data_IF_340138458682
#
_entry.id   IF_340138458682
#
_cell.length_a   1.000
_cell.length_b   1.000
_cell.length_c   1.000
_cell.angle_alpha   90.00
_cell.angle_beta   90.00
_cell.angle_gamma   90.00
#
_symmetry.space_group_name_H-M   'P 1'
#
loop_
_entity.id
_entity.type
_entity.pdbx_description
1 polymer ?
#
# COMPACT_ATOMS: atom_id res chain seq x y z
N UNK A 1 39.30 6.85 26.21
CA UNK A 1 38.80 6.57 24.57
C UNK A 1 40.15 6.91 24.30
N UNK A 2 40.99 6.13 23.49
CA UNK A 2 42.45 6.66 23.12
C UNK A 2 42.15 7.66 21.99
N UNK A 3 42.80 8.73 21.63
CA UNK A 3 42.97 9.77 20.85
C UNK A 3 43.73 9.47 19.38
N UNK A 4 42.60 9.53 18.47
CA UNK A 4 42.88 8.86 17.02
C UNK A 4 44.31 8.80 16.24
N UNK A 5 45.03 8.44 16.34
CA UNK A 5 46.78 8.50 15.70
C UNK A 5 46.32 8.73 14.21
N UNK A 6 47.14 9.80 14.05
CA UNK A 6 46.93 10.29 12.46
C UNK A 6 47.56 9.07 11.75
N UNK A 7 46.84 8.52 9.91
CA UNK A 7 46.99 7.66 9.92
C UNK A 7 48.53 7.55 9.37
N UNK A 8 49.36 7.29 9.81
CA UNK A 8 50.98 6.81 8.72
C UNK A 8 51.30 7.14 7.46
N UNK A 9 52.36 7.85 6.62
CA UNK A 9 52.11 8.47 6.20
C UNK A 9 52.80 6.75 4.66
N UNK A 10 51.78 7.13 3.56
CA UNK A 10 52.11 5.30 2.89
C UNK A 10 53.93 5.83 2.43
N UNK A 11 54.36 4.75 2.09
CA UNK A 11 55.79 4.84 1.29
C UNK A 11 55.90 3.81 0.41
N UNK A 12 57.32 4.25 -0.65
CA UNK A 12 56.99 3.66 -2.04
C UNK A 12 57.00 2.17 -1.92
N UNK A 13 57.99 1.54 -1.15
CA UNK A 13 57.95 0.21 -0.34
C UNK A 13 56.77 -0.40 -0.08
N UNK A 14 55.58 0.03 0.58
CA UNK A 14 54.20 -0.32 0.51
C UNK A 14 53.41 -0.43 -0.87
N UNK A 15 54.10 0.54 -1.85
CA UNK A 15 53.17 0.75 -2.95
C UNK A 15 53.85 -0.29 -3.88
N UNK A 16 55.22 -0.87 -3.72
CA UNK A 16 55.55 -2.22 -4.11
C UNK A 16 55.09 -3.37 -3.73
N UNK A 17 54.74 -3.35 -2.50
CA UNK A 17 54.20 -4.60 -1.99
C UNK A 17 52.75 -4.22 -2.45
N UNK A 18 51.80 -3.87 -2.56
CA UNK A 18 50.30 -3.62 -3.34
C UNK A 18 50.32 -3.83 -4.59
N UNK A 19 51.46 -3.28 -5.40
CA UNK A 19 51.26 -3.59 -6.64
C UNK A 19 52.11 -5.06 -6.58
N UNK A 20 52.44 -5.72 -6.01
CA UNK A 20 53.14 -7.25 -6.80
C UNK A 20 51.98 -8.22 -6.13
N UNK A 21 51.44 -7.95 -4.71
CA UNK A 21 51.01 -9.10 -4.24
C UNK A 21 49.31 -8.97 -4.06
N UNK A 22 48.65 -7.33 -3.94
CA UNK A 22 47.19 -7.44 -3.67
C UNK A 22 46.30 -8.39 -4.94
N UNK A 23 47.07 -8.55 -6.23
CA UNK A 23 46.30 -9.02 -6.94
C UNK A 23 46.39 -10.71 -7.13
N UNK A 24 47.44 -10.92 -6.93
CA UNK A 24 47.93 -12.46 -6.50
C UNK A 24 47.65 -13.24 -5.48
N UNK A 25 48.35 -12.46 -4.43
CA UNK A 25 48.04 -13.28 -2.82
C UNK A 25 46.38 -12.45 -1.74
N UNK A 26 46.16 -11.53 -2.53
CA UNK A 26 44.81 -10.88 -2.23
C UNK A 26 45.61 -10.16 -0.67
N UNK A 27 44.12 -9.41 -0.41
CA UNK A 27 44.33 -8.35 1.22
C UNK A 27 45.12 -9.04 2.30
N UNK A 28 44.55 -10.21 2.66
CA UNK A 28 45.04 -11.02 3.72
C UNK A 28 46.20 -10.95 3.87
N UNK A 29 46.83 -11.33 2.59
CA UNK A 29 48.31 -11.78 2.52
C UNK A 29 49.18 -10.22 2.60
N UNK A 30 48.67 -8.82 1.84
CA UNK A 30 49.10 -7.36 2.49
C UNK A 30 49.02 -6.66 3.58
N UNK A 31 47.89 -7.42 4.61
CA UNK A 31 48.31 -6.74 6.03
C UNK A 31 48.84 -7.63 6.66
N UNK A 32 49.66 -8.38 6.43
CA UNK A 32 50.68 -8.92 7.31
C UNK A 32 51.87 -8.06 6.82
N UNK A 33 52.30 -7.41 5.93
CA UNK A 33 53.38 -7.38 5.42
C UNK A 33 53.34 -5.52 5.68
N UNK A 34 51.68 -4.49 5.84
CA UNK A 34 51.38 -3.61 5.96
C UNK A 34 51.35 -3.05 7.12
N UNK A 35 51.50 -3.88 8.46
CA UNK A 35 51.11 -3.85 9.54
C UNK A 35 50.71 -2.81 10.48
N UNK A 36 51.40 -1.31 9.96
CA UNK A 36 50.76 0.01 10.07
C UNK A 36 49.58 0.59 9.56
N UNK A 37 49.19 -0.30 8.84
CA UNK A 37 48.03 0.68 8.37
C UNK A 37 46.88 -0.20 8.19
N UNK A 38 45.45 -0.10 8.65
CA UNK A 38 44.36 -0.82 9.02
C UNK A 38 44.16 -1.72 7.55
N UNK A 39 43.24 -2.39 7.51
CA UNK A 39 42.71 -3.35 6.56
C UNK A 39 41.84 -2.22 5.43
N UNK A 40 41.32 -1.13 6.06
CA UNK A 40 40.10 -0.42 5.38
C UNK A 40 41.07 0.73 4.38
N UNK A 41 42.54 1.18 5.30
CA UNK A 41 42.87 2.18 4.29
C UNK A 41 44.03 1.24 3.34
N UNK A 42 44.40 -0.04 3.63
CA UNK A 42 45.22 -0.77 2.29
C UNK A 42 44.16 -0.60 1.21
N UNK A 43 42.35 -1.07 1.44
CA UNK A 43 41.39 -1.08 0.57
C UNK A 43 41.85 -0.13 -0.55
N UNK A 44 41.30 1.09 0.53
CA UNK A 44 41.23 2.39 -0.30
C UNK A 44 42.39 2.91 -1.22
N UNK A 45 44.29 2.59 -0.27
CA UNK A 45 45.16 2.79 -1.38
C UNK A 45 45.08 2.44 -2.42
N UNK A 46 44.99 0.28 -2.09
CA UNK A 46 44.56 -0.01 -3.63
C UNK A 46 43.97 0.13 -4.40
N UNK A 47 43.18 0.88 -3.69
CA UNK A 47 42.28 1.49 -4.91
C UNK A 47 42.20 2.43 -5.98
N UNK A 48 43.45 3.84 -5.12
CA UNK A 48 43.72 4.63 -5.36
C UNK A 48 44.95 4.03 -6.46
N UNK A 49 46.09 3.47 -6.26
CA UNK A 49 46.70 1.87 -6.92
C UNK A 49 46.17 1.90 -8.31
N UNK A 50 44.97 1.61 -8.55
CA UNK A 50 44.05 1.15 -9.57
C UNK A 50 44.15 -0.74 -9.93
N UNK A 51 44.62 -1.49 -8.50
CA UNK A 51 44.44 -2.32 -7.98
C UNK A 51 42.68 -3.58 -8.18
N UNK A 52 42.14 -2.29 -7.48
CA UNK A 52 41.19 -2.97 -7.53
C UNK A 52 40.24 -3.70 -8.52
N UNK A 53 39.30 -4.68 -7.99
CA UNK A 53 38.51 -5.31 -9.59
C UNK A 53 37.44 -4.42 -9.58
N UNK A 54 37.17 -4.18 -11.11
CA UNK A 54 35.63 -2.92 -11.19
C UNK A 54 34.63 -4.00 -10.87
N UNK A 55 33.60 -3.20 -10.48
CA UNK A 55 32.46 -3.76 -10.09
C UNK A 55 31.65 -3.63 -11.14
N UNK A 56 30.69 -5.28 -11.52
CA UNK A 56 29.79 -5.12 -12.60
C UNK A 56 28.99 -3.94 -12.17
N UNK A 57 28.43 -3.19 -13.66
CA UNK A 57 27.60 -2.42 -13.18
C UNK A 57 26.19 -2.28 -12.36
N UNK A 58 25.68 -1.76 -11.98
CA UNK A 58 24.22 -2.05 -10.93
C UNK A 58 23.21 -2.06 -12.02
N UNK A 59 22.54 -3.08 -11.57
CA UNK A 59 20.76 -3.34 -12.48
C UNK A 59 20.02 -2.37 -12.85
N UNK A 60 20.62 -0.93 -11.70
CA UNK A 60 19.80 0.04 -11.70
C UNK A 60 19.79 0.90 -12.81
N UNK A 61 21.33 0.71 -13.66
CA UNK A 61 22.08 1.81 -14.65
C UNK A 61 21.26 1.22 -15.94
N UNK A 62 20.69 2.32 -17.03
CA UNK A 62 20.68 1.84 -18.16
C UNK A 62 21.16 2.53 -19.26
N UNK A 63 21.48 1.49 -20.08
CA UNK A 63 22.50 1.95 -21.24
C UNK A 63 22.08 2.67 -22.10
N UNK A 64 23.08 3.39 -22.97
CA UNK A 64 22.63 3.73 -24.34
C UNK A 64 21.56 2.80 -25.35
N UNK A 65 22.57 1.57 -25.08
CA UNK A 65 22.01 0.49 -25.89
C UNK A 65 20.63 0.14 -25.77
N UNK A 66 20.20 0.15 -24.21
CA UNK A 66 18.99 -0.19 -23.59
C UNK A 66 18.01 0.77 -24.21
N UNK A 67 18.62 2.14 -24.20
CA UNK A 67 17.75 3.39 -24.42
C UNK A 67 17.50 3.27 -25.69
N UNK A 68 18.39 3.41 -26.61
CA UNK A 68 17.89 2.73 -28.06
C UNK A 68 16.99 1.61 -28.40
N UNK A 69 16.80 0.72 -28.16
CA UNK A 69 16.05 -0.31 -27.79
C UNK A 69 14.38 0.30 -27.07
N UNK A 70 14.34 1.08 -26.55
CA UNK A 70 12.96 1.95 -25.87
C UNK A 70 12.55 2.93 -27.43
N UNK A 71 13.62 3.35 -27.67
CA UNK A 71 13.61 4.46 -28.69
C UNK A 71 12.89 4.30 -29.71
N UNK A 72 13.12 3.02 -30.28
CA UNK A 72 12.71 1.95 -31.66
C UNK A 72 12.00 1.04 -31.57
N UNK A 73 11.59 0.26 -30.50
CA UNK A 73 10.32 -0.45 -30.53
C UNK A 73 9.31 0.04 -29.14
N UNK A 74 9.71 0.78 -28.35
CA UNK A 74 8.35 0.88 -27.37
C UNK A 74 7.33 2.02 -27.78
N UNK A 75 7.45 2.64 -28.76
CA UNK A 75 6.13 3.53 -29.53
C UNK A 75 5.43 2.86 -30.34
N UNK A 76 5.77 1.33 -31.11
CA UNK A 76 5.27 0.59 -32.20
C UNK A 76 3.98 -0.48 -31.18
N UNK A 77 4.83 -0.71 -30.03
CA UNK A 77 4.51 -2.35 -29.78
C UNK A 77 4.86 -1.85 -27.99
N UNK A 78 4.97 -0.55 -27.06
CA UNK A 78 5.06 -0.95 -25.84
C UNK A 78 6.12 -1.39 -25.21
N UNK A 79 5.89 -2.16 -23.83
CA UNK A 79 6.79 -2.86 -23.18
C UNK A 79 6.93 -3.98 -23.98
N UNK A 80 5.97 -5.32 -24.11
CA UNK A 80 5.79 -6.16 -24.60
C UNK A 80 6.90 -6.21 -26.08
N UNK A 81 7.15 -5.70 -26.53
CA UNK A 81 7.63 -5.38 -27.78
C UNK A 81 9.35 -4.99 -27.21
N UNK A 82 9.56 -3.99 -26.54
CA UNK A 82 10.93 -4.00 -25.96
C UNK A 82 11.25 -5.08 -25.09
N UNK A 83 10.33 -5.85 -24.51
CA UNK A 83 10.82 -7.11 -23.44
C UNK A 83 11.58 -8.20 -24.27
N UNK A 84 11.53 -8.72 -25.66
CA UNK A 84 12.02 -9.39 -26.62
C UNK A 84 13.96 -9.00 -26.69
N UNK A 85 13.94 -7.47 -26.32
CA UNK A 85 15.54 -6.95 -26.94
C UNK A 85 15.66 -6.84 -25.41
N UNK A 86 15.35 -6.91 -24.33
CA UNK A 86 15.42 -6.22 -22.83
C UNK A 86 15.46 -7.43 -21.68
N UNK A 87 16.55 -8.71 -22.47
CA UNK A 87 16.78 -9.81 -21.56
C UNK A 87 17.23 -9.27 -20.19
N UNK A 88 15.89 -9.03 -18.85
CA UNK A 88 16.70 -8.55 -17.84
C UNK A 88 16.57 -7.80 -17.04
N UNK A 89 15.34 -6.85 -17.98
CA UNK A 89 14.46 -5.86 -17.56
C UNK A 89 13.13 -6.31 -17.17
N UNK A 90 12.60 -6.16 -16.40
CA UNK A 90 10.99 -6.21 -16.38
C UNK A 90 10.03 -5.09 -16.73
N UNK A 91 8.87 -5.47 -17.02
CA UNK A 91 7.58 -4.76 -17.94
C UNK A 91 7.68 -3.59 -17.12
N UNK A 92 7.54 -2.93 -16.09
CA UNK A 92 7.54 -1.95 -14.70
C UNK A 92 8.75 -1.46 -15.11
N UNK A 93 10.29 -1.24 -15.56
CA UNK A 93 11.08 -1.48 -14.99
C UNK A 93 11.40 -0.04 -16.64
N UNK A 94 11.23 -1.21 -17.80
CA UNK A 94 11.01 -0.54 -19.16
C UNK A 94 9.97 0.74 -18.99
N UNK A 95 8.70 0.29 -18.83
CA UNK A 95 7.39 1.54 -18.99
C UNK A 95 8.15 2.54 -17.85
N UNK A 96 8.93 2.21 -16.69
CA UNK A 96 9.31 3.53 -16.06
C UNK A 96 10.27 4.37 -16.59
N UNK A 97 11.35 3.59 -17.67
CA UNK A 97 12.22 4.44 -18.39
C UNK A 97 11.70 4.91 -19.35
N UNK A 98 10.78 4.38 -19.94
CA UNK A 98 9.86 5.33 -21.66
C UNK A 98 9.35 6.10 -20.80
N UNK A 99 8.69 6.06 -19.91
CA UNK A 99 7.75 7.49 -19.54
C UNK A 99 9.47 8.44 -19.02
N UNK A 100 10.12 8.37 -18.42
CA UNK A 100 11.42 9.47 -17.70
C UNK A 100 12.39 9.76 -19.07
N UNK A 101 12.10 9.47 -20.53
CA UNK A 101 11.87 9.53 -21.73
C UNK A 101 11.12 10.21 -22.78
N UNK A 102 10.00 10.15 -21.86
CA UNK A 102 8.85 10.88 -21.91
C UNK A 102 8.05 9.94 -23.71
N UNK A 103 8.76 9.03 -23.51
CA UNK A 103 8.26 7.44 -24.85
C UNK A 103 6.62 8.06 -24.64
N UNK A 104 5.46 7.28 -25.37
CA UNK A 104 4.13 6.90 -25.32
C UNK A 104 4.33 5.97 -26.78
N UNK A 105 3.35 5.31 -26.39
CA UNK A 105 3.05 4.17 -26.94
C UNK A 105 2.06 4.49 -28.30
N UNK A 106 2.01 4.48 -29.47
CA UNK A 106 0.89 4.54 -30.76
C UNK A 106 -0.16 3.56 -30.68
N UNK A 107 -0.24 2.55 -30.13
CA UNK A 107 -0.80 1.56 -29.59
C UNK A 107 -1.62 1.80 -28.24
N UNK A 108 -2.51 2.31 -28.48
CA UNK A 108 -3.81 2.75 -27.72
C UNK A 108 -3.84 1.62 -26.71
N UNK A 109 -5.25 1.17 -25.96
CA UNK A 109 -5.61 -0.34 -25.71
C UNK A 109 -5.98 -1.14 -26.44
N UNK A 110 -5.32 -2.18 -26.97
CA UNK A 110 -4.99 -3.37 -27.48
C UNK A 110 -6.48 -4.15 -27.33
N UNK A 111 -6.80 -4.82 -28.34
CA UNK A 111 -8.31 -5.73 -28.06
C UNK A 111 -7.84 -6.50 -27.07
N UNK A 112 -6.85 -7.33 -26.69
CA UNK A 112 -6.67 -8.35 -25.78
C UNK A 112 -7.04 -7.82 -24.25
N UNK A 113 -6.37 -6.32 -23.96
CA UNK A 113 -6.36 -5.53 -23.00
C UNK A 113 -7.97 -5.46 -22.68
N UNK A 114 -8.56 -4.93 -23.66
CA UNK A 114 -10.11 -4.38 -23.35
C UNK A 114 -11.09 -5.58 -23.10
N UNK A 115 -10.88 -6.81 -24.00
CA UNK A 115 -11.20 -8.36 -23.13
C UNK A 115 -10.94 -8.94 -22.31
N UNK A 116 -9.77 -8.42 -21.40
CA UNK A 116 -9.58 -8.35 -20.12
C UNK A 116 -9.94 -7.51 -19.09
N UNK A 117 -10.49 -6.10 -19.46
CA UNK A 117 -11.66 -5.87 -18.52
C UNK A 117 -12.63 -5.61 -18.74
N UNK A 118 -13.51 -6.43 -20.19
CA UNK A 118 -14.89 -6.79 -20.16
C UNK A 118 -14.96 -8.36 -19.64
N UNK A 119 -13.98 -9.30 -19.40
CA UNK A 119 -14.14 -10.00 -18.54
C UNK A 119 -14.34 -10.05 -17.63
N UNK A 120 -12.85 -9.24 -16.81
CA UNK A 120 -12.25 -8.98 -15.55
C UNK A 120 -12.69 -7.76 -14.42
N UNK A 121 -13.26 -6.69 -15.18
CA UNK A 121 -14.12 -5.82 -14.49
C UNK A 121 -15.15 -5.62 -13.66
N UNK A 122 -15.84 -6.15 -14.07
CA UNK A 122 -17.37 -6.36 -13.20
C UNK A 122 -16.97 -7.31 -11.64
N UNK A 123 -15.61 -7.30 -12.22
CA UNK A 123 -15.65 -8.68 -10.33
C UNK A 123 -14.79 -7.54 -9.79
N UNK A 124 -13.61 -7.21 -10.15
CA UNK A 124 -12.14 -6.81 -9.97
C UNK A 124 -12.08 -5.47 -9.60
N UNK A 125 -12.79 -4.69 -10.87
CA UNK A 125 -13.03 -3.17 -11.03
C UNK A 125 -11.83 -2.70 -11.31
N UNK A 126 -11.10 -1.63 -10.63
CA UNK A 126 -9.75 -0.84 -10.96
C UNK A 126 -8.39 -1.54 -10.47
N UNK A 127 -8.61 -3.08 -9.96
CA UNK A 127 -7.98 -4.22 -9.52
C UNK A 127 -7.31 -4.75 -11.17
N UNK A 128 -8.06 -5.00 -12.05
CA UNK A 128 -7.29 -5.09 -13.17
C UNK A 128 -6.31 -4.49 -13.74
N UNK A 129 -5.94 -3.64 -13.23
CA UNK A 129 -4.61 -3.08 -13.61
C UNK A 129 -3.35 -3.66 -13.12
N UNK A 130 -3.71 -4.94 -11.63
CA UNK A 130 -2.82 -6.38 -11.66
C UNK A 130 -2.25 -6.95 -12.82
N UNK A 131 -3.52 -7.29 -13.86
CA UNK A 131 -3.39 -8.51 -14.95
C UNK A 131 -3.07 -7.32 -15.91
N UNK A 132 -2.94 -5.91 -15.73
CA UNK A 132 -2.67 -5.26 -17.51
C UNK A 132 -1.35 -3.86 -16.55
N UNK A 133 0.36 -4.43 -16.15
CA UNK A 133 1.34 -4.13 -16.23
C UNK A 133 1.60 -2.69 -16.69
N UNK A 134 0.98 -2.48 -17.65
CA UNK A 134 1.59 -0.74 -18.39
C UNK A 134 -0.10 -0.38 -18.31
N UNK A 135 -1.05 -0.06 -17.17
CA UNK A 135 -1.95 0.14 -17.63
C UNK A 135 -2.70 0.56 -15.66
N UNK A 136 -2.38 1.75 -15.39
CA UNK A 136 -2.51 1.92 -14.15
C UNK A 136 -3.85 2.08 -13.85
N UNK A 137 -4.18 1.80 -12.32
CA UNK A 137 -5.70 1.91 -12.10
C UNK A 137 -6.46 3.05 -12.84
N UNK A 138 -5.89 4.19 -12.95
CA UNK A 138 -6.76 5.11 -13.43
C UNK A 138 -6.98 4.91 -14.58
N UNK A 139 -5.80 4.83 -15.63
CA UNK A 139 -6.06 4.20 -17.20
C UNK A 139 -7.17 3.10 -16.88
N UNK A 140 -7.12 2.08 -16.48
CA UNK A 140 -7.88 1.14 -16.40
C UNK A 140 -9.27 1.50 -16.35
N UNK A 141 -9.66 2.20 -14.92
CA UNK A 141 -10.91 3.49 -14.97
C UNK A 141 -11.26 4.32 -16.12
N UNK A 142 -10.79 4.93 -16.30
CA UNK A 142 -10.70 5.86 -17.49
C UNK A 142 -11.23 5.15 -19.01
N UNK A 143 -10.20 3.95 -19.42
CA UNK A 143 -10.94 3.07 -20.50
C UNK A 143 -12.40 2.24 -20.10
N UNK A 144 -12.34 1.70 -18.70
CA UNK A 144 -13.41 1.08 -18.75
C UNK A 144 -14.72 2.15 -18.57
N UNK A 145 -14.61 3.24 -18.39
CA UNK A 145 -15.77 4.08 -18.16
C UNK A 145 -16.06 4.14 -19.81
N UNK A 146 -15.20 4.39 -20.49
CA UNK A 146 -15.28 5.04 -21.91
C UNK A 146 -16.12 3.11 -22.74
N UNK A 147 -15.63 2.18 -22.19
CA UNK A 147 -16.41 0.81 -22.80
C UNK A 147 -17.86 1.05 -22.01
N UNK A 148 -18.06 1.62 -21.42
CA UNK A 148 -19.52 1.17 -20.37
C UNK A 148 -19.39 0.52 -19.42
N UNK A 149 -18.48 -0.03 -19.12
CA UNK A 149 -18.27 -1.07 -18.00
C UNK A 149 -17.92 -0.61 -16.44
N UNK A 150 -17.78 0.89 -16.14
CA UNK A 150 -18.21 1.35 -15.28
C UNK A 150 -19.41 1.94 -14.75
N UNK A 151 -20.21 0.95 -13.82
CA UNK A 151 -21.50 0.81 -13.12
C UNK A 151 -21.38 2.52 -12.97
N UNK A 152 -22.59 3.43 -13.29
CA UNK A 152 -22.12 4.67 -13.03
C UNK A 152 -22.53 4.81 -11.42
N UNK A 153 -21.82 5.42 -10.61
CA UNK A 153 -22.63 5.82 -9.25
C UNK A 153 -23.94 6.70 -9.24
N UNK A 154 -24.49 6.95 -10.58
CA UNK A 154 -25.91 7.00 -10.69
C UNK A 154 -26.84 6.75 -11.37
N UNK A 155 -26.49 4.95 -11.28
CA UNK A 155 -27.50 4.37 -11.60
C UNK A 155 -28.31 4.25 -10.53
N UNK A 156 -29.96 3.82 -10.67
CA UNK A 156 -30.78 3.48 -9.87
C UNK A 156 -30.72 2.85 -8.74
N UNK A 157 -31.22 3.32 -7.15
CA UNK A 157 -30.99 1.72 -6.44
C UNK A 157 -31.85 0.61 -7.10
N UNK A 158 -31.56 -0.27 -6.67
CA UNK A 158 -32.11 -1.52 -7.45
C UNK A 158 -33.53 -2.15 -5.64
N UNK A 159 -34.45 -3.22 -5.95
CA UNK A 159 -34.84 -3.64 -4.74
C UNK A 159 -34.16 -4.40 -3.90
N UNK A 160 -32.65 -5.05 -4.65
CA UNK A 160 -32.00 -6.12 -4.07
C UNK A 160 -31.30 -5.83 -3.53
N UNK A 161 -30.45 -3.98 -3.78
CA UNK A 161 -29.87 -3.38 -2.84
C UNK A 161 -30.14 -2.78 -1.55
N UNK A 162 -31.64 -2.66 -1.90
CA UNK A 162 -31.95 -1.53 -0.83
C UNK A 162 -32.44 -2.53 0.06
N UNK A 163 -33.19 -4.15 -0.28
CA UNK A 163 -32.94 -5.55 0.52
C UNK A 163 -31.74 -5.01 1.78
N UNK A 164 -30.24 -5.27 0.77
CA UNK A 164 -29.05 -5.47 1.76
C UNK A 164 -28.76 -4.23 2.63
N UNK A 165 -29.39 -3.49 2.19
CA UNK A 165 -28.94 -2.36 3.42
C UNK A 165 -30.41 -2.09 4.14
N UNK A 166 -31.27 -2.67 4.33
CA UNK A 166 -32.82 -2.29 5.05
C UNK A 166 -32.22 -3.80 5.91
N UNK A 167 -31.04 -4.84 5.71
CA UNK A 167 -30.92 -5.72 6.54
C UNK A 167 -29.53 -5.43 7.29
N UNK A 168 -29.01 -4.43 6.68
CA UNK A 168 -27.38 -4.06 7.12
C UNK A 168 -26.91 -2.58 7.79
N UNK A 169 -27.93 -2.10 7.48
CA UNK A 169 -27.79 -0.08 7.70
C UNK A 169 -27.21 -0.12 9.12
N UNK A 170 -27.18 -0.91 10.17
CA UNK A 170 -26.49 -0.74 11.28
C UNK A 170 -25.05 -0.85 11.74
N UNK A 171 -24.57 -1.41 10.39
CA UNK A 171 -23.07 -1.63 10.02
C UNK A 171 -22.84 -1.53 8.89
N UNK A 172 -22.56 0.10 7.95
CA UNK A 172 -22.33 0.66 7.25
C UNK A 172 -21.25 -0.16 5.96
N UNK A 173 -20.14 -0.90 7.23
CA UNK A 173 -18.95 -1.24 6.47
C UNK A 173 -19.81 -2.97 5.86
N UNK A 174 -20.52 -3.85 6.45
CA UNK A 174 -21.24 -4.58 5.66
C UNK A 174 -22.04 -4.08 4.64
N UNK A 175 -22.55 -3.33 4.62
CA UNK A 175 -22.92 -2.60 3.42
C UNK A 175 -22.08 -2.72 2.58
N UNK A 176 -21.31 -2.09 2.70
CA UNK A 176 -20.48 -1.61 1.69
C UNK A 176 -19.14 -3.08 1.34
N UNK A 177 -19.06 -4.38 1.92
CA UNK A 177 -18.36 -5.41 1.65
C UNK A 177 -19.86 -5.88 0.08
N UNK A 178 -21.14 -5.77 0.72
CA UNK A 178 -22.16 -6.55 -0.29
C UNK A 178 -22.29 -5.57 -1.17
N UNK A 179 -21.88 -4.35 -1.22
CA UNK A 179 -22.16 -3.38 -2.15
C UNK A 179 -20.95 -2.76 -2.33
N UNK A 180 -20.06 -3.50 -3.48
CA UNK A 180 -18.48 -3.09 -3.04
C UNK A 180 -18.29 -2.23 -4.50
N UNK A 181 -19.48 -1.60 -5.76
CA UNK A 181 -19.58 -1.13 -6.72
C UNK A 181 -19.98 0.50 -6.12
N UNK A 182 -20.57 0.27 -4.73
CA UNK A 182 -21.71 1.32 -4.02
C UNK A 182 -20.22 2.40 -3.19
N UNK A 183 -19.94 3.65 -3.54
CA UNK A 183 -19.42 4.29 -2.36
C UNK A 183 -20.16 4.48 -0.98
N UNK A 184 -19.21 4.74 0.09
CA UNK A 184 -19.78 4.43 1.62
C UNK A 184 -20.43 5.58 1.43
N UNK A 185 -20.34 7.01 1.07
CA UNK A 185 -21.10 8.39 0.62
C UNK A 185 -22.46 8.13 -0.03
N UNK A 186 -22.29 6.95 -0.74
CA UNK A 186 -23.56 6.94 -1.57
C UNK A 186 -24.60 5.92 -1.19
N UNK A 187 -24.41 5.05 0.30
CA UNK A 187 -24.73 3.99 0.91
C UNK A 187 -25.46 5.03 2.22
N UNK A 188 -24.87 5.84 2.68
CA UNK A 188 -25.09 6.51 3.68
C UNK A 188 -26.64 7.46 3.39
N UNK A 189 -26.35 8.13 2.35
CA UNK A 189 -27.66 8.85 1.76
C UNK A 189 -28.67 7.85 1.01
N UNK A 190 -28.44 6.62 0.72
CA UNK A 190 -29.40 5.77 0.61
C UNK A 190 -30.04 5.06 1.90
N UNK A 191 -29.59 5.29 3.13
CA UNK A 191 -29.83 4.88 4.11
C UNK A 191 -30.69 5.96 4.94
N UNK A 192 -30.27 7.03 4.55
CA UNK A 192 -31.34 7.98 5.27
C UNK A 192 -32.64 8.19 4.30
N UNK A 193 -32.43 8.51 3.12
CA UNK A 193 -33.69 8.31 1.81
C UNK A 193 -34.84 7.40 2.49
N UNK A 194 -34.15 5.90 2.78
CA UNK A 194 -35.10 4.91 3.15
C UNK A 194 -35.53 5.50 4.67
N UNK A 195 -35.32 6.29 5.36
CA UNK A 195 -35.67 6.90 6.35
C UNK A 195 -34.86 5.65 7.66
N UNK A 196 -33.90 4.88 7.49
CA UNK A 196 -33.30 4.24 8.50
C UNK A 196 -32.48 4.65 9.45
N UNK A 197 -31.82 5.82 9.15
CA UNK A 197 -31.40 6.92 9.37
C UNK A 197 -32.09 7.19 11.17
N UNK A 198 -33.14 7.46 10.96
CA UNK A 198 -34.43 7.80 11.64
C UNK A 198 -34.53 7.24 13.22
N UNK A 199 -34.39 5.60 12.22
CA UNK A 199 -34.91 4.42 13.21
C UNK A 199 -33.70 4.10 14.26
N UNK A 200 -32.40 4.76 13.84
CA UNK A 200 -31.28 4.43 14.60
C UNK A 200 -31.41 5.31 15.32
N UNK A 201 -31.65 6.89 15.35
CA UNK A 201 -31.49 7.54 16.45
C UNK A 201 -32.69 7.38 16.88
N UNK A 202 -34.27 7.31 17.05
CA UNK A 202 -35.22 7.25 17.56
C UNK A 202 -35.09 5.81 18.29
N UNK A 203 -34.11 4.39 18.05
CA UNK A 203 -33.87 3.42 18.72
C UNK A 203 -32.84 3.81 20.00
N UNK A 204 -31.82 4.59 19.60
CA UNK A 204 -30.76 5.71 20.14
C UNK A 204 -31.34 6.42 21.52
N UNK A 205 -32.77 6.99 21.18
CA UNK A 205 -33.20 7.89 22.55
C UNK A 205 -34.35 6.91 23.11
N UNK A 206 -35.09 5.72 22.78
CA UNK A 206 -35.85 4.68 23.53
C UNK A 206 -34.84 4.02 24.20
N UNK A 207 -35.26 3.97 25.64
CA UNK A 207 -34.20 2.58 26.30
C UNK A 207 -35.38 1.02 26.12
N UNK A 208 -34.97 0.48 25.71
CA UNK A 208 -35.48 -1.02 25.75
C UNK A 208 -35.95 -1.91 27.59
N UNK A 209 -37.06 -2.31 27.34
CA UNK A 209 -37.56 -3.43 28.87
C UNK A 209 -35.78 -4.33 28.85
N UNK A 210 -35.39 -4.86 27.95
CA UNK A 210 -34.19 -5.57 28.16
C UNK A 210 -32.51 -4.62 28.21
N UNK A 211 -32.64 -3.81 28.09
CA UNK A 211 -31.50 -2.74 28.41
C UNK A 211 -31.51 -2.31 29.58
N UNK A 212 -32.95 -2.16 30.04
CA UNK A 212 -33.23 -1.60 31.70
C UNK A 212 -32.94 -2.61 32.38
N UNK A 213 -33.20 -4.21 32.20
CA UNK A 213 -33.16 -5.19 32.66
C UNK A 213 -31.62 -5.22 33.11
N UNK A 214 -30.59 -5.37 31.82
CA UNK A 214 -29.43 -5.43 31.92
C UNK A 214 -28.58 -4.09 32.94
N UNK A 215 -29.46 -3.08 32.74
CA UNK A 215 -29.03 -1.72 33.60
C UNK A 215 -29.08 -2.12 35.21
N UNK A 216 -30.05 -2.57 35.84
CA UNK A 216 -30.67 -3.31 36.45
C UNK A 216 -29.98 -4.43 37.23
N UNK A 217 -29.50 -5.54 36.92
CA UNK A 217 -28.36 -6.94 37.33
C UNK A 217 -27.28 -6.01 37.18
N UNK A 218 -26.86 -5.47 36.48
CA UNK A 218 -25.11 -5.21 35.79
C UNK A 218 -24.72 -4.19 36.31
N UNK A 219 -25.63 -2.87 36.54
CA UNK A 219 -24.55 -1.28 36.59
C UNK A 219 -24.50 -1.47 37.97
N UNK A 220 -24.56 -1.69 39.07
CA UNK A 220 -24.58 -1.75 40.35
C UNK A 220 -22.97 -2.44 40.89
N UNK A 221 -22.35 -3.80 39.84
CA UNK A 221 -21.88 -4.37 40.09
C UNK A 221 -20.28 -3.91 39.37
N UNK A 222 -20.94 -3.89 37.88
CA UNK A 222 -19.80 -3.61 36.81
C UNK A 222 -19.40 -1.62 36.45
N UNK A 223 -20.79 -0.93 37.36
CA UNK A 223 -20.93 0.81 37.01
C UNK A 223 -20.94 0.61 35.44
N UNK A 224 -19.88 1.83 34.84
CA UNK A 224 -20.10 2.36 33.62
C UNK A 224 -19.60 1.47 32.48
N UNK A 225 -19.08 0.16 33.10
CA UNK A 225 -18.51 -1.26 32.45
C UNK A 225 -19.52 -1.96 31.60
N UNK A 226 -20.96 -1.73 32.03
CA UNK A 226 -22.23 -2.12 31.70
C UNK A 226 -22.31 -2.18 30.22
N UNK A 227 -21.56 -1.06 29.62
CA UNK A 227 -21.67 -0.07 28.48
C UNK A 227 -21.23 -1.81 27.49
N UNK A 228 -20.56 -2.39 27.67
CA UNK A 228 -19.75 -3.48 26.94
C UNK A 228 -21.05 -4.51 26.32
N UNK A 229 -22.34 -4.38 27.67
CA UNK A 229 -23.51 -5.46 27.00
C UNK A 229 -24.59 -4.69 26.64
N UNK A 230 -24.50 -3.62 26.14
CA UNK A 230 -25.04 -2.33 25.28
C UNK A 230 -24.31 -1.97 24.61
N UNK A 231 -24.59 -2.84 22.84
CA UNK A 231 -23.92 -2.49 21.90
C UNK A 231 -25.01 -1.05 21.31
N UNK A 232 -24.39 -0.18 20.82
CA UNK A 232 -24.62 1.16 20.19
C UNK A 232 -25.70 2.22 21.53
N UNK A 233 -25.36 1.79 22.57
CA UNK A 233 -24.81 2.81 23.81
C UNK A 233 -23.62 3.50 23.74
N UNK A 234 -23.99 4.82 24.51
CA UNK A 234 -22.95 5.19 24.69
C UNK A 234 -22.44 5.89 26.56
N UNK A 235 -21.33 6.36 27.26
CA UNK A 235 -21.34 5.85 28.25
C UNK A 235 -21.40 6.94 29.19
N UNK A 236 -22.13 7.93 28.56
CA UNK A 236 -22.53 8.58 29.16
C UNK A 236 -24.46 8.71 28.72
N UNK A 237 -24.82 8.19 27.86
CA UNK A 237 -26.23 7.95 28.01
C UNK A 237 -26.69 6.75 29.04
N UNK A 238 -25.32 5.52 28.82
CA UNK A 238 -25.79 4.93 30.42
C UNK A 238 -26.12 5.07 31.66
N UNK A 239 -25.05 6.08 31.95
CA UNK A 239 -25.28 6.88 33.38
C UNK A 239 -26.29 7.56 33.13
N UNK A 240 -26.77 8.49 32.47
CA UNK A 240 -28.23 9.03 32.38
C UNK A 240 -29.06 8.19 32.56
N UNK A 241 -29.37 6.96 31.87
CA UNK A 241 -30.59 5.91 32.04
C UNK A 241 -30.29 5.43 33.69
N UNK A 242 -29.06 5.16 33.95
CA UNK A 242 -29.08 4.15 35.06
C UNK A 242 -29.13 5.25 36.33
N UNK A 243 -28.89 6.47 36.14
CA UNK A 243 -29.67 7.66 37.25
C UNK A 243 -30.66 7.86 37.33
N UNK A 244 -31.57 7.98 36.18
CA UNK A 244 -33.06 8.18 35.64
C UNK A 244 -34.05 6.60 36.69
N UNK A 245 -33.08 5.42 36.35
CA UNK A 245 -33.15 4.22 36.89
C UNK A 245 -33.09 4.21 38.73
N UNK A 246 -32.59 5.18 39.61
CA UNK A 246 -31.82 5.32 40.55
C UNK A 246 -31.09 3.84 40.93
N UNK A 247 -30.17 4.07 40.10
CA UNK A 247 -29.24 3.43 40.30
C UNK A 247 -27.14 3.43 40.55
N UNK A 248 -27.49 4.94 40.62
CA UNK A 248 -25.98 5.64 40.53
C UNK A 248 -26.32 6.15 42.49
N UNK A 249 -26.93 6.20 42.90
CA UNK A 249 -27.26 6.73 44.37
C UNK A 249 -26.29 5.54 45.42
N UNK A 250 -25.44 6.04 45.97
CA UNK A 250 -24.61 5.31 46.83
C UNK A 250 -24.48 6.52 48.02
N UNK A 251 -25.81 6.51 48.76
CA UNK A 251 -26.12 7.20 50.05
C UNK A 251 -27.38 5.95 50.47
N UNK A 252 -26.60 4.84 51.60
CA UNK A 252 -27.70 4.61 52.59
C UNK A 252 -26.74 5.06 53.60
N UNK A 253 -27.11 5.89 54.44
CA UNK A 253 -27.00 6.22 55.71
C UNK A 253 -26.77 5.09 56.18
N UNK A 254 -25.97 4.77 57.43
CA UNK A 254 -26.04 3.62 58.83
C UNK A 254 -25.38 2.32 57.77
#
# INVERSE_FOLDING_TARGET
MPKNKASPRWTPEEDVILKHYYRSKGLVYCVQRIPNHSQAAIIVHAGLLGLSKKRPKPRSQWTEDEESILLKHYVNGGTTACMEFLPGRTKNAIAHRARKLGLQTKVGWTEPEREILRKYYPDEGRNCSKRLPDKSESSVYDQAAKMGLVQKSMAPWTPKEDAIIRRNYKNVGECKRQLPHRSISSIAKRISALGLGKKLRASSKSWTKEEDAILREYYLKEGNMVIMRLPGRSPHAVWVRADKLGLTDRYQEN
#
